data_IF_070929626339
#
_entry.id   IF_070929626339
#
_cell.length_a   1.000
_cell.length_b   1.000
_cell.length_c   1.000
_cell.angle_alpha   90.00
_cell.angle_beta   90.00
_cell.angle_gamma   90.00
#
_symmetry.space_group_name_H-M   'P 1'
#
loop_
_entity.id
_entity.type
_entity.pdbx_description
1 polymer ?
#
# COMPACT_ATOMS: atom_id res chain seq x y z
N UNK A 1 19.93 -1.58 34.57
CA UNK A 1 19.84 -2.30 33.33
C UNK A 1 20.37 -1.62 32.80
N UNK A 2 21.51 -2.37 31.73
CA UNK A 2 22.01 -2.36 30.31
C UNK A 2 21.30 -2.04 29.51
N UNK A 3 21.76 -0.66 28.91
CA UNK A 3 21.27 -0.45 27.42
C UNK A 3 21.01 -1.14 26.51
N UNK A 4 21.97 -2.34 26.64
CA UNK A 4 21.82 -3.62 25.65
C UNK A 4 20.24 -4.11 25.75
N UNK A 5 20.12 -4.46 26.85
CA UNK A 5 19.05 -5.01 27.34
C UNK A 5 17.97 -4.42 27.07
N UNK A 6 17.69 -3.07 27.52
CA UNK A 6 16.62 -2.35 27.39
C UNK A 6 16.25 -2.37 25.65
N UNK A 7 16.87 -1.99 24.79
CA UNK A 7 16.50 -2.14 23.19
C UNK A 7 16.65 -3.00 22.78
N UNK A 8 16.96 -4.54 23.78
CA UNK A 8 16.85 -6.09 22.55
C UNK A 8 15.68 -6.26 23.40
N UNK A 9 14.98 -5.69 24.34
CA UNK A 9 13.32 -5.40 24.86
C UNK A 9 12.90 -4.88 23.72
N UNK A 10 13.07 -3.76 23.27
CA UNK A 10 12.18 -2.55 22.82
C UNK A 10 11.66 -3.38 21.20
N UNK A 11 13.54 -4.22 20.52
CA UNK A 11 13.19 -5.32 19.27
C UNK A 11 12.24 -5.85 19.14
N UNK A 12 12.23 -6.71 20.01
CA UNK A 12 11.29 -7.92 20.57
C UNK A 12 10.06 -7.31 20.65
N UNK A 13 9.55 -6.77 21.13
CA UNK A 13 8.53 -5.98 21.24
C UNK A 13 7.62 -5.66 19.91
N UNK A 14 8.65 -4.99 19.43
CA UNK A 14 7.88 -4.45 18.21
C UNK A 14 8.13 -5.40 17.22
N UNK A 15 8.78 -6.21 16.91
CA UNK A 15 8.76 -7.60 15.97
C UNK A 15 7.64 -8.70 16.74
N UNK A 16 7.71 -8.66 17.85
CA UNK A 16 6.35 -9.68 18.04
C UNK A 16 4.96 -8.32 17.82
N UNK A 17 5.18 -7.43 17.71
CA UNK A 17 3.67 -6.57 17.39
C UNK A 17 3.67 -7.00 16.01
N UNK A 18 4.36 -6.39 14.98
CA UNK A 18 4.41 -6.87 13.85
C UNK A 18 4.19 -8.05 13.22
N UNK A 19 4.75 -8.86 13.90
CA UNK A 19 4.55 -10.53 13.33
C UNK A 19 3.22 -10.76 13.92
N UNK A 20 2.62 -10.29 15.28
CA UNK A 20 1.20 -10.41 15.38
C UNK A 20 -0.10 -10.04 14.35
N UNK A 21 0.38 -8.45 13.80
CA UNK A 21 -0.76 -7.85 12.93
C UNK A 21 -0.45 -8.66 11.91
N UNK A 22 0.42 -9.16 11.28
CA UNK A 22 0.33 -9.95 9.83
C UNK A 22 -0.19 -11.26 10.22
N UNK A 23 -0.08 -12.03 11.51
CA UNK A 23 -0.51 -13.45 11.29
C UNK A 23 -2.28 -13.34 11.47
N UNK A 24 -2.77 -12.48 12.78
CA UNK A 24 -3.88 -11.99 13.18
C UNK A 24 -4.78 -11.49 12.14
N UNK A 25 -4.37 -10.57 11.17
CA UNK A 25 -4.65 -9.82 10.47
C UNK A 25 -5.09 -10.93 8.85
N UNK A 26 -3.95 -11.22 8.87
CA UNK A 26 -3.89 -12.72 7.50
C UNK A 26 -4.91 -13.52 7.66
N UNK A 27 -5.01 -14.22 9.17
CA UNK A 27 -5.94 -15.38 10.00
C UNK A 27 -7.59 -14.73 9.37
N UNK A 28 -7.41 -13.63 10.20
CA UNK A 28 -8.82 -12.61 9.55
C UNK A 28 -9.28 -12.52 8.33
N UNK A 29 -8.14 -12.12 7.29
CA UNK A 29 -8.38 -12.18 5.92
C UNK A 29 -8.97 -13.23 5.57
N UNK A 30 -8.72 -14.57 5.71
CA UNK A 30 -8.84 -15.91 5.29
C UNK A 30 -10.51 -16.34 5.89
N UNK A 31 -10.55 -15.85 7.39
CA UNK A 31 -11.60 -16.69 7.80
C UNK A 31 -12.82 -15.66 7.29
N UNK A 32 -12.57 -14.46 7.50
CA UNK A 32 -13.47 -13.35 6.33
C UNK A 32 -13.86 -13.87 4.59
N UNK A 33 -12.81 -14.65 4.27
CA UNK A 33 -13.33 -15.54 3.02
C UNK A 33 -13.72 -16.59 2.92
N UNK A 34 -14.00 -17.32 3.69
CA UNK A 34 -14.64 -19.02 3.78
C UNK A 34 -16.01 -18.40 3.18
N UNK A 35 -17.03 -17.79 3.99
CA UNK A 35 -18.03 -17.70 3.74
C UNK A 35 -18.14 -17.19 1.97
N UNK A 36 -17.39 -16.66 1.85
CA UNK A 36 -17.30 -16.47 0.36
C UNK A 36 -17.10 -17.16 -1.26
N UNK A 37 -16.03 -18.04 -0.48
CA UNK A 37 -15.52 -18.80 -1.40
C UNK A 37 -16.71 -20.42 -1.21
N UNK A 38 -17.08 -20.36 0.08
CA UNK A 38 -18.59 -21.31 -0.38
C UNK A 38 -19.44 -21.37 -0.98
N UNK A 39 -19.86 -19.83 -1.38
CA UNK A 39 -20.62 -19.66 -2.60
C UNK A 39 -20.30 -19.29 -3.43
N UNK A 40 -20.80 -20.44 -4.69
CA UNK A 40 -20.58 -20.47 -5.94
C UNK A 40 -20.76 -19.27 -6.76
N UNK A 41 -21.54 -18.23 -6.57
CA UNK A 41 -22.18 -16.85 -6.87
C UNK A 41 -21.04 -16.00 -6.97
N UNK A 42 -20.22 -16.06 -5.85
CA UNK A 42 -19.25 -15.04 -5.25
C UNK A 42 -17.89 -15.15 -5.24
N UNK A 43 -17.35 -16.80 -5.46
CA UNK A 43 -15.69 -17.36 -6.18
C UNK A 43 -15.32 -16.18 -6.93
N UNK A 44 -15.86 -15.67 -7.85
CA UNK A 44 -14.77 -14.77 -8.97
C UNK A 44 -14.28 -13.34 -7.99
N UNK A 45 -14.84 -12.81 -7.11
CA UNK A 45 -14.77 -11.72 -6.20
C UNK A 45 -13.85 -12.13 -5.12
N UNK A 46 -14.20 -13.56 -4.50
CA UNK A 46 -13.78 -13.79 -3.29
C UNK A 46 -12.14 -14.03 -3.40
N UNK A 47 -11.38 -14.32 -4.24
CA UNK A 47 -9.68 -14.34 -4.12
C UNK A 47 -9.16 -12.79 -4.40
N UNK A 48 -9.79 -12.07 -4.95
CA UNK A 48 -9.40 -10.93 -4.89
C UNK A 48 -9.84 -10.17 -3.80
N UNK A 49 -10.58 -10.31 -3.12
CA UNK A 49 -10.99 -10.07 -1.82
C UNK A 49 -10.06 -10.15 -0.68
N UNK A 50 -9.81 -11.38 -0.40
CA UNK A 50 -8.84 -12.42 0.25
C UNK A 50 -7.67 -11.82 -0.23
N UNK A 51 -6.69 -11.73 -1.51
CA UNK A 51 -5.31 -10.98 -1.60
C UNK A 51 -5.30 -9.56 -1.07
N UNK A 52 -6.29 -8.70 -1.14
CA UNK A 52 -6.58 -7.49 -0.70
C UNK A 52 -6.51 -7.58 0.81
N UNK A 53 -7.24 -8.19 1.37
CA UNK A 53 -7.41 -8.18 2.88
C UNK A 53 -5.79 -8.30 2.86
N UNK A 54 -5.42 -9.55 2.81
CA UNK A 54 -3.82 -10.56 3.06
C UNK A 54 -2.99 -9.37 2.96
N UNK A 55 -2.89 -8.52 2.20
CA UNK A 55 -1.62 -7.48 1.38
C UNK A 55 -1.40 -6.45 2.24
N UNK A 56 -3.26 -6.14 2.56
CA UNK A 56 -3.20 -4.96 3.86
C UNK A 56 -2.49 -5.38 5.09
N UNK A 57 -2.68 -6.54 5.72
CA UNK A 57 -2.40 -6.88 6.55
C UNK A 57 -0.57 -6.83 6.91
N UNK A 58 -0.29 -7.67 5.74
CA UNK A 58 1.47 -7.58 5.46
C UNK A 58 1.74 -6.47 5.62
N UNK A 59 1.19 -5.26 4.76
CA UNK A 59 1.85 -3.98 4.46
C UNK A 59 1.70 -3.23 5.98
N UNK A 60 0.83 -3.56 6.68
CA UNK A 60 0.54 -3.01 8.18
C UNK A 60 1.67 -3.50 8.49
N UNK A 61 1.91 -4.52 9.30
CA UNK A 61 2.92 -5.72 9.60
C UNK A 61 4.31 -5.35 9.34
N UNK A 62 4.30 -5.09 7.96
CA UNK A 62 5.84 -4.78 7.69
C UNK A 62 6.09 -3.28 7.68
N UNK A 63 5.49 -2.49 7.98
CA UNK A 63 5.26 -1.04 8.74
C UNK A 63 5.78 -1.30 10.00
N UNK A 64 5.13 -1.78 10.76
CA UNK A 64 5.49 -1.29 12.26
C UNK A 64 7.17 -2.51 12.38
N UNK A 65 6.97 -3.50 11.27
CA UNK A 65 8.36 -3.95 11.30
C UNK A 65 9.66 -3.37 10.62
N UNK A 66 9.46 -1.96 10.37
CA UNK A 66 10.44 -1.16 10.20
C UNK A 66 11.36 -0.69 10.84
N UNK A 67 10.72 -0.77 12.14
CA UNK A 67 11.26 0.54 13.57
C UNK A 67 12.14 -1.15 13.97
N UNK A 68 12.11 -1.86 14.45
CA UNK A 68 12.78 -3.07 14.98
C UNK A 68 14.26 -3.13 14.35
N UNK A 69 14.15 -3.16 12.57
CA UNK A 69 15.07 -3.27 11.78
C UNK A 69 16.11 -2.01 11.44
N UNK A 70 15.33 -0.65 11.50
CA UNK A 70 15.99 0.65 11.16
C UNK A 70 16.64 0.27 12.84
N UNK A 71 16.29 0.06 14.02
CA UNK A 71 16.98 0.13 15.42
C UNK A 71 18.03 -0.66 15.44
N UNK A 72 18.01 -2.05 15.00
CA UNK A 72 19.02 -2.92 14.75
C UNK A 72 19.97 -2.60 13.45
N UNK A 73 19.70 -1.92 12.66
CA UNK A 73 20.59 -1.36 11.71
C UNK A 73 21.69 -0.52 12.30
N UNK A 74 21.02 0.51 13.19
CA UNK A 74 21.73 1.75 13.42
C UNK A 74 23.07 1.63 15.01
N UNK A 75 22.36 0.30 15.08
CA UNK A 75 23.49 0.04 16.99
C UNK A 75 24.23 -0.95 16.57
N UNK A 76 24.62 -1.55 15.07
CA UNK A 76 25.51 -2.42 15.11
C UNK A 76 26.90 -2.07 14.54
N UNK A 77 27.82 -2.25 14.98
CA UNK A 77 28.77 -1.63 14.74
C UNK A 77 29.70 -1.48 13.47
N UNK A 78 30.00 -0.30 13.04
CA UNK A 78 30.31 -0.05 11.37
C UNK A 78 31.51 -0.89 11.26
N UNK A 79 31.31 -1.86 11.10
CA UNK A 79 32.38 -2.48 10.15
C UNK A 79 32.17 -2.71 8.98
N UNK A 80 33.17 -2.66 7.47
CA UNK A 80 32.70 -3.00 6.47
C UNK A 80 31.88 -4.31 6.05
N UNK A 81 31.91 -5.09 6.65
CA UNK A 81 31.16 -6.30 6.21
C UNK A 81 29.91 -6.30 7.25
N UNK A 82 29.91 -5.47 8.41
CA UNK A 82 28.71 -5.51 9.22
C UNK A 82 28.00 -5.03 7.86
N UNK A 83 28.31 -3.72 7.19
CA UNK A 83 27.41 -2.35 6.54
C UNK A 83 26.80 -2.86 5.40
N UNK A 84 27.82 -4.32 4.93
CA UNK A 84 27.19 -5.12 3.25
C UNK A 84 26.59 -5.90 4.12
N UNK A 85 26.00 -6.74 5.02
CA UNK A 85 24.65 -7.33 5.64
C UNK A 85 23.79 -6.44 5.80
N UNK A 86 24.18 -5.54 6.25
CA UNK A 86 23.29 -4.50 6.71
C UNK A 86 22.65 -3.67 5.09
N UNK A 87 22.98 -3.27 4.12
CA UNK A 87 22.56 -2.87 3.39
C UNK A 87 21.91 -4.00 2.33
N UNK A 88 22.33 -5.21 2.22
CA UNK A 88 21.63 -6.30 1.80
C UNK A 88 20.14 -6.20 2.39
N UNK A 89 19.95 -6.31 3.53
CA UNK A 89 19.14 -6.56 4.92
C UNK A 89 17.64 -5.10 4.43
N UNK A 90 18.46 -4.37 4.05
CA UNK A 90 17.49 -2.87 3.91
C UNK A 90 17.16 -3.13 2.65
N UNK A 91 17.98 -3.77 1.17
CA UNK A 91 17.67 -3.69 -0.41
C UNK A 91 16.69 -5.16 0.14
N UNK A 92 16.60 -6.02 0.63
CA UNK A 92 15.48 -6.82 0.59
C UNK A 92 13.92 -6.55 0.90
N UNK A 93 14.35 -5.72 2.51
CA UNK A 93 13.21 -5.14 3.02
C UNK A 93 12.42 -4.21 1.83
N UNK A 94 12.87 -3.11 1.00
CA UNK A 94 12.67 -2.26 0.49
C UNK A 94 11.80 -2.85 -1.12
N UNK A 95 13.08 -4.42 -1.54
CA UNK A 95 11.70 -4.85 -2.24
C UNK A 95 10.64 -5.61 -2.07
N UNK A 96 10.54 -6.52 -0.93
CA UNK A 96 9.69 -6.70 -0.41
C UNK A 96 8.47 -6.29 0.08
N UNK A 97 8.65 -4.85 0.63
CA UNK A 97 7.63 -4.08 0.41
C UNK A 97 7.14 -3.33 -0.87
N UNK A 98 7.96 -2.87 -1.37
CA UNK A 98 7.68 -3.08 -2.89
C UNK A 98 6.83 -3.99 -3.67
N UNK A 99 7.11 -5.09 -4.36
CA UNK A 99 6.33 -6.10 -4.43
C UNK A 99 5.22 -6.34 -4.31
N UNK A 100 5.09 -6.30 -2.50
CA UNK A 100 3.88 -6.27 -2.44
C UNK A 100 2.60 -5.41 -2.09
N UNK A 101 3.43 -4.14 -2.52
CA UNK A 101 2.27 -3.18 -2.92
C UNK A 101 1.99 -2.89 -4.31
N UNK A 102 3.02 -3.13 -5.22
CA UNK A 102 2.49 -3.45 -6.91
C UNK A 102 1.81 -4.40 -6.72
N UNK A 103 1.74 -5.20 -6.18
CA UNK A 103 0.66 -6.38 -6.73
C UNK A 103 -0.71 -6.21 -5.91
N UNK A 104 -0.72 -5.45 -4.73
CA UNK A 104 -1.85 -4.95 -4.42
C UNK A 104 -2.41 -3.91 -5.21
N UNK A 105 -1.70 -2.96 -5.67
CA UNK A 105 -2.53 -2.04 -6.44
C UNK A 105 -2.50 -2.23 -8.27
N UNK A 106 -2.01 -2.91 -8.79
CA UNK A 106 -1.82 -3.14 -9.95
C UNK A 106 -1.45 -2.58 -10.70
N UNK A 107 -0.48 -1.47 -10.08
CA UNK A 107 -0.13 -0.20 -10.63
C UNK A 107 0.98 0.58 -10.21
N UNK A 108 2.66 0.37 -10.47
CA UNK A 108 3.58 0.39 -10.23
C UNK A 108 3.55 2.38 -9.46
N UNK A 109 3.89 2.40 -8.54
CA UNK A 109 4.10 3.67 -8.10
C UNK A 109 4.34 4.65 -8.38
N UNK A 110 5.61 4.85 -9.69
CA UNK A 110 5.81 5.60 -10.24
C UNK A 110 4.35 5.96 -11.68
N UNK A 111 3.66 5.32 -11.74
CA UNK A 111 3.19 5.65 -12.70
C UNK A 111 1.57 6.30 -12.44
N UNK A 112 1.26 6.22 -10.99
CA UNK A 112 0.44 7.12 -10.33
C UNK A 112 0.82 8.84 -10.92
N UNK A 113 1.88 9.23 -11.03
CA UNK A 113 2.21 10.67 -10.85
C UNK A 113 1.41 11.20 -12.68
N UNK A 114 1.75 10.12 -13.35
CA UNK A 114 0.98 10.28 -14.37
C UNK A 114 -0.46 10.51 -14.59
N UNK A 115 -1.41 9.57 -14.18
CA UNK A 115 -2.81 10.02 -14.12
C UNK A 115 -2.78 10.44 -12.97
N UNK A 116 -2.64 11.24 -12.18
CA UNK A 116 -2.60 12.81 -11.35
C UNK A 116 -2.24 14.08 -12.18
N UNK A 117 -1.43 14.21 -13.31
CA UNK A 117 -0.83 14.81 -14.01
C UNK A 117 -2.13 14.95 -15.17
N UNK A 118 -2.92 14.38 -15.69
CA UNK A 118 -4.42 14.55 -16.62
C UNK A 118 -5.29 14.96 -16.33
N UNK A 119 -5.56 14.62 -14.72
CA UNK A 119 -6.76 15.22 -14.36
C UNK A 119 -6.95 17.03 -14.48
N UNK A 120 -5.47 17.88 -14.64
CA UNK A 120 -5.35 19.15 -14.41
C UNK A 120 -6.21 19.87 -15.89
N UNK A 121 -5.78 19.02 -17.02
CA UNK A 121 -6.10 19.63 -18.82
C UNK A 121 -7.30 19.59 -18.56
N UNK A 122 -8.77 18.28 -18.18
CA UNK A 122 -9.39 18.28 -18.47
C UNK A 122 -10.91 19.10 -18.03
N UNK A 123 -10.29 20.03 -16.82
CA UNK A 123 -11.58 20.75 -16.41
C UNK A 123 -11.26 21.92 -17.27
N UNK A 124 -9.85 22.28 -17.89
CA UNK A 124 -10.10 23.78 -18.46
C UNK A 124 -10.98 23.92 -19.95
N UNK A 125 -11.03 22.68 -20.56
CA UNK A 125 -11.77 22.90 -21.71
C UNK A 125 -13.17 22.86 -21.53
N UNK A 126 -13.75 22.40 -20.47
CA UNK A 126 -15.85 22.55 -20.15
C UNK A 126 -15.69 23.73 -19.96
N UNK A 127 -15.05 24.61 -19.40
CA UNK A 127 -15.28 26.12 -19.26
C UNK A 127 -15.77 27.21 -19.89
N UNK A 128 -15.78 26.48 -21.49
CA UNK A 128 -15.21 27.54 -22.74
C UNK A 128 -16.80 27.13 -23.79
N UNK A 129 -17.36 26.38 -23.69
CA UNK A 129 -18.27 26.78 -24.58
C UNK A 129 -19.91 26.84 -23.91
N UNK A 130 -20.33 27.89 -23.22
CA UNK A 130 -21.34 28.37 -23.18
C UNK A 130 -21.42 29.71 -23.46
N UNK A 131 -21.69 30.86 -24.43
CA UNK A 131 -22.34 31.83 -25.03
C UNK A 131 -22.65 32.03 -26.48
N UNK A 132 -22.80 31.65 -27.02
CA UNK A 132 -23.56 32.10 -28.56
C UNK A 132 -24.43 31.15 -29.03
N UNK A 133 -25.63 31.26 -28.90
CA UNK A 133 -26.93 30.83 -29.67
C UNK A 133 -28.68 32.04 -28.98
N UNK A 134 -28.65 32.83 -28.96
CA UNK A 134 -29.96 33.06 -28.32
C UNK A 134 -30.44 33.50 -29.67
N UNK A 135 -30.80 32.98 -30.15
CA UNK A 135 -32.76 33.34 -30.80
C UNK A 135 -33.04 34.36 -31.45
N UNK A 136 -32.95 33.70 -32.69
CA UNK A 136 -33.36 34.20 -34.21
C UNK A 136 -34.60 32.70 -34.25
N UNK A 137 -35.56 33.10 -34.04
CA UNK A 137 -37.34 32.51 -34.81
C UNK A 137 -38.08 33.43 -34.31
N UNK A 138 -39.37 34.19 -35.28
CA UNK A 138 -40.40 34.77 -34.64
C UNK A 138 -41.02 34.81 -36.15
N UNK A 139 -41.20 34.36 -36.85
CA UNK A 139 -42.66 34.08 -37.18
C UNK A 139 -43.31 35.47 -38.46
N UNK A 140 -43.53 34.84 -39.33
CA UNK A 140 -44.60 35.16 -40.23
C UNK A 140 -45.94 35.34 -40.34
N UNK A 141 -46.68 36.41 -40.82
CA UNK A 141 -47.80 36.94 -40.94
C UNK A 141 -47.83 38.34 -41.62
N UNK A 142 -48.63 38.64 -42.86
CA UNK A 142 -49.34 39.27 -43.63
C UNK A 142 -48.38 39.63 -45.04
#
# INVERSE_FOLDING_TARGET
MDFEQVIAVVIRVVEAAGAAIMVLGGAAAVIAAVPAVLRADTRPGAYTGLRRNLGRAILLGLEVLIIADIIRTILVDPTPQSVLVLGAIVVIRVLLSFSLEVEMDGVWPWSRWRLAAGKGTATATSAGTGTDAGGAAAHPLS
#
